data_IF_964253948222
#
_entry.id   IF_964253948222
#
_cell.length_a   1.000
_cell.length_b   1.000
_cell.length_c   1.000
_cell.angle_alpha   90.00
_cell.angle_beta   90.00
_cell.angle_gamma   90.00
#
_symmetry.space_group_name_H-M   'P 1'
#
loop_
_entity.id
_entity.type
_entity.pdbx_description
1 polymer ?
#
# COMPACT_ATOMS: atom_id res chain seq x y z
N UNK A 1 -14.61 1.37 -9.33
CA UNK A 1 -14.20 0.82 -7.94
C UNK A 1 -12.57 0.38 -8.76
N UNK A 2 -11.37 0.23 -8.25
CA UNK A 2 -10.33 -0.63 -9.10
C UNK A 2 -10.61 -1.67 -8.55
N UNK A 3 -10.89 -2.67 -9.37
CA UNK A 3 -11.40 -4.14 -8.97
C UNK A 3 -10.66 -5.23 -8.13
N UNK A 4 -9.14 -4.65 -7.88
CA UNK A 4 -8.02 -4.96 -6.64
C UNK A 4 -7.56 -4.23 -6.01
N UNK A 5 -7.90 -3.28 -5.62
CA UNK A 5 -7.31 -2.30 -4.01
C UNK A 5 -8.08 -2.37 -2.51
N UNK A 6 -7.11 -2.47 -1.66
CA UNK A 6 -7.71 -2.61 -0.38
C UNK A 6 -9.07 -1.32 -0.34
N UNK A 7 -10.16 -1.55 0.71
CA UNK A 7 -11.53 -0.27 0.61
C UNK A 7 -10.73 0.49 1.86
N UNK A 8 -10.91 1.59 1.87
CA UNK A 8 -10.21 2.45 3.02
C UNK A 8 -10.56 1.55 4.76
N UNK A 9 -11.66 0.77 4.62
CA UNK A 9 -11.59 0.45 5.89
C UNK A 9 -10.38 -0.67 5.98
N UNK A 10 -10.13 -1.28 5.01
CA UNK A 10 -9.23 -2.24 5.05
C UNK A 10 -7.76 -1.79 5.92
N UNK A 11 -7.16 -0.46 4.61
CA UNK A 11 -6.35 0.08 4.86
C UNK A 11 -6.51 0.85 6.36
N UNK A 12 -7.02 1.15 6.89
CA UNK A 12 -7.31 1.73 8.44
C UNK A 12 -6.88 0.56 9.44
N UNK A 13 -7.27 -0.61 8.93
CA UNK A 13 -6.78 -1.36 10.08
C UNK A 13 -5.00 -1.83 9.93
N UNK A 14 -4.18 -1.46 9.10
CA UNK A 14 -2.69 -1.69 9.09
C UNK A 14 -2.22 -0.17 8.80
N UNK A 15 -2.79 0.69 8.51
CA UNK A 15 -1.61 2.20 8.15
C UNK A 15 -0.84 2.68 9.46
N UNK A 16 -1.31 2.15 10.57
CA UNK A 16 -0.86 2.23 11.85
C UNK A 16 0.59 1.53 12.29
N UNK A 17 0.82 0.40 11.29
CA UNK A 17 1.62 -0.40 11.44
C UNK A 17 3.29 0.51 10.51
N UNK A 18 2.44 1.44 9.50
CA UNK A 18 3.79 1.68 8.89
C UNK A 18 4.40 2.91 9.46
N UNK A 19 5.71 3.58 9.45
CA UNK A 19 6.13 4.57 9.88
C UNK A 19 5.77 6.14 9.49
N UNK A 20 6.05 7.11 9.95
CA UNK A 20 5.56 8.87 9.28
C UNK A 20 6.92 8.70 8.41
N UNK A 21 6.27 9.73 7.14
CA UNK A 21 7.70 10.00 6.15
C UNK A 21 8.62 10.52 6.89
N UNK A 22 9.65 10.53 6.31
CA UNK A 22 11.18 10.87 6.64
C UNK A 22 10.86 12.16 6.44
N UNK A 23 11.70 13.11 7.46
CA UNK A 23 11.29 15.36 6.78
C UNK A 23 12.62 15.27 5.77
N UNK A 24 13.52 14.25 5.56
CA UNK A 24 14.45 14.45 4.43
C UNK A 24 14.38 13.32 3.70
N UNK A 25 15.59 13.57 2.64
CA UNK A 25 15.69 12.41 1.88
C UNK A 25 14.70 12.07 0.37
N UNK A 26 14.91 11.44 -0.48
CA UNK A 26 13.25 10.78 -1.31
C UNK A 26 12.36 11.08 -0.78
N UNK A 27 10.98 11.59 -0.96
CA UNK A 27 9.61 11.13 -0.72
C UNK A 27 9.44 10.10 -1.13
N UNK A 28 9.20 9.34 -0.20
CA UNK A 28 8.53 8.01 0.04
C UNK A 28 7.34 7.66 -0.87
N UNK A 29 7.27 6.60 -1.85
CA UNK A 29 6.00 6.14 -2.17
C UNK A 29 4.95 6.17 -1.02
N UNK A 30 3.14 6.16 -1.63
CA UNK A 30 2.27 6.45 -0.46
C UNK A 30 2.60 4.68 -0.74
N UNK A 31 2.41 4.44 1.03
CA UNK A 31 2.72 2.67 1.65
C UNK A 31 0.57 2.14 0.89
N UNK A 32 -0.26 3.00 1.01
CA UNK A 32 -1.19 2.22 0.40
C UNK A 32 -1.28 1.53 -1.19
N UNK A 33 -0.54 2.32 -2.22
CA UNK A 33 -0.08 2.00 -3.50
C UNK A 33 0.93 0.80 -3.42
N UNK A 34 1.82 0.93 -2.39
CA UNK A 34 3.24 -0.74 -2.17
C UNK A 34 2.12 -1.92 -2.09
N UNK A 35 1.43 -1.90 -1.21
CA UNK A 35 0.28 -2.92 -0.56
C UNK A 35 -0.15 -3.08 -1.26
N UNK A 36 -0.98 -2.37 -2.38
CA UNK A 36 -1.78 -2.52 -3.39
C UNK A 36 -0.85 -3.30 -4.49
N UNK A 37 -0.16 -2.92 -4.88
CA UNK A 37 1.12 -3.50 -5.51
C UNK A 37 1.59 -4.87 -4.90
N UNK A 38 1.94 -5.17 -3.98
CA UNK A 38 2.06 -6.34 -3.63
C UNK A 38 0.59 -7.23 -4.15
N UNK A 39 -0.57 -6.67 -2.93
CA UNK A 39 -1.78 -8.00 -3.55
C UNK A 39 -2.24 -7.83 -5.10
N UNK A 40 -1.37 -7.17 -5.75
CA UNK A 40 -1.29 -7.48 -7.27
C UNK A 40 -1.23 -8.25 -7.54
N UNK A 41 0.18 -8.52 -7.49
CA UNK A 41 1.25 -9.62 -7.53
C UNK A 41 0.96 -10.47 -6.92
N UNK A 42 0.44 -10.90 -5.65
CA UNK A 42 0.27 -12.42 -5.04
C UNK A 42 -1.04 -13.04 -5.68
N UNK A 43 -1.91 -12.11 -6.25
CA UNK A 43 -3.34 -12.22 -6.93
C UNK A 43 -3.12 -12.66 -8.08
N UNK A 44 -1.81 -12.02 -8.89
CA UNK A 44 -1.73 -12.48 -10.64
C UNK A 44 -0.91 -13.60 -10.77
N UNK A 45 -0.01 -13.50 -9.37
CA UNK A 45 1.05 -14.53 -9.64
C UNK A 45 2.13 -13.97 -10.90
N UNK A 46 2.16 -12.55 -10.90
CA UNK A 46 2.98 -11.88 -11.46
C UNK A 46 4.19 -12.11 -10.51
N UNK A 47 6.02 -12.41 -11.33
CA UNK A 47 6.82 -12.55 -10.46
C UNK A 47 7.64 -11.54 -11.49
#
# INVERSE_FOLDING_TARGET
MARKRMTDEQWELIEDLFPSPAKTGRPPVGRRNVVDGIFWMTRTGAA
#
